data_IF_324485198990
#
_entry.id   IF_324485198990
#
_cell.length_a   1.000
_cell.length_b   1.000
_cell.length_c   1.000
_cell.angle_alpha   90.00
_cell.angle_beta   90.00
_cell.angle_gamma   90.00
#
_symmetry.space_group_name_H-M   'P 1'
#
loop_
_entity.id
_entity.type
_entity.pdbx_description
1 polymer ?
#
# COMPACT_ATOMS: atom_id res chain seq x y z
N UNK A 1 62.71 -0.80 -54.16
CA UNK A 1 61.46 -1.41 -54.34
C UNK A 1 60.76 -2.08 -52.32
N UNK A 2 60.72 -1.26 -51.76
CA UNK A 2 59.82 -0.50 -50.58
C UNK A 2 58.78 0.39 -50.40
N UNK A 3 57.94 1.07 -51.48
CA UNK A 3 56.81 1.88 -50.95
C UNK A 3 55.55 1.26 -51.74
N UNK A 4 55.50 -0.26 -51.55
CA UNK A 4 53.98 -0.98 -52.12
C UNK A 4 53.90 -1.86 -50.51
N UNK A 5 54.83 -2.01 -49.95
CA UNK A 5 54.57 -2.92 -49.23
C UNK A 5 54.31 -1.92 -47.78
N UNK A 6 54.62 -0.80 -47.56
CA UNK A 6 53.66 -0.16 -46.86
C UNK A 6 52.08 0.40 -46.73
N UNK A 7 51.42 0.17 -47.78
CA UNK A 7 50.04 0.57 -48.27
C UNK A 7 49.45 -1.18 -47.40
N UNK A 8 50.00 -2.13 -47.30
CA UNK A 8 48.90 -3.01 -46.97
C UNK A 8 49.25 -3.85 -45.36
N UNK A 9 50.15 -2.65 -44.62
CA UNK A 9 50.03 -2.69 -42.80
C UNK A 9 49.31 -1.90 -42.52
N UNK A 10 48.62 -0.87 -43.09
CA UNK A 10 47.50 0.65 -42.67
C UNK A 10 46.13 -0.32 -42.95
N UNK A 11 45.84 -1.01 -43.35
CA UNK A 11 44.49 -1.78 -43.53
C UNK A 11 44.11 -2.64 -42.19
N UNK A 12 45.30 -3.16 -41.51
CA UNK A 12 44.46 -3.94 -40.03
C UNK A 12 44.51 -3.40 -38.86
N UNK A 13 44.29 -2.29 -38.78
CA UNK A 13 43.99 -1.19 -37.77
C UNK A 13 43.33 -0.90 -37.67
N UNK A 14 41.70 -1.32 -38.09
CA UNK A 14 40.64 -0.90 -38.42
C UNK A 14 39.24 -1.81 -38.24
N UNK A 15 39.28 -2.47 -36.55
CA UNK A 15 38.29 -3.04 -35.86
C UNK A 15 38.66 -2.93 -34.68
N UNK A 16 38.45 -2.01 -33.83
CA UNK A 16 38.44 -1.60 -32.45
C UNK A 16 37.29 -0.88 -32.56
N UNK A 17 35.48 -1.17 -32.18
CA UNK A 17 34.57 -0.38 -32.11
C UNK A 17 35.07 0.16 -30.37
N UNK A 18 35.47 1.69 -30.91
CA UNK A 18 35.40 2.31 -29.44
C UNK A 18 34.00 2.56 -29.18
N UNK A 19 33.61 1.68 -28.19
CA UNK A 19 32.28 1.74 -27.67
C UNK A 19 32.23 3.09 -27.01
N UNK A 20 32.00 4.24 -27.72
CA UNK A 20 31.32 5.46 -27.29
C UNK A 20 29.71 5.25 -26.85
N UNK A 21 29.97 4.63 -25.63
CA UNK A 21 28.27 4.59 -25.41
C UNK A 21 27.79 6.33 -25.25
N UNK A 22 27.54 6.25 -26.20
CA UNK A 22 26.05 8.09 -25.81
C UNK A 22 25.32 7.37 -24.84
N UNK A 23 25.49 8.39 -23.57
CA UNK A 23 24.96 8.92 -22.86
C UNK A 23 23.84 9.12 -23.80
N UNK A 24 22.64 8.50 -23.95
CA UNK A 24 21.59 8.80 -24.03
C UNK A 24 21.32 10.07 -22.34
N UNK A 25 21.57 11.03 -22.68
CA UNK A 25 20.94 11.99 -21.37
C UNK A 25 19.73 11.45 -21.08
N UNK A 26 19.13 10.81 -20.79
CA UNK A 26 18.20 10.43 -19.51
C UNK A 26 17.72 11.96 -19.88
N UNK A 27 16.55 12.12 -20.59
CA UNK A 27 15.89 13.21 -20.59
C UNK A 27 15.16 13.27 -19.24
N UNK A 28 15.58 14.39 -18.52
CA UNK A 28 14.68 14.57 -17.18
C UNK A 28 12.93 14.53 -17.25
N UNK A 29 12.67 13.27 -17.41
CA UNK A 29 11.02 13.27 -17.57
C UNK A 29 11.00 13.87 -16.00
N UNK A 30 10.32 14.92 -16.76
CA UNK A 30 10.11 15.80 -15.41
C UNK A 30 8.33 15.20 -15.55
N UNK A 31 8.10 14.31 -14.74
CA UNK A 31 7.38 13.48 -14.21
C UNK A 31 6.35 14.49 -13.77
N UNK A 32 5.61 14.75 -13.36
CA UNK A 32 4.99 15.87 -13.10
C UNK A 32 5.01 15.36 -11.39
N UNK A 33 5.23 16.21 -10.51
CA UNK A 33 5.30 15.68 -9.10
C UNK A 33 4.08 15.02 -8.60
N UNK A 34 4.20 13.71 -8.46
CA UNK A 34 2.98 12.66 -8.10
C UNK A 34 1.78 13.63 -7.38
N UNK A 35 0.83 13.53 -7.46
CA UNK A 35 -0.35 13.98 -6.98
C UNK A 35 -0.78 13.63 -5.68
N UNK A 36 -0.31 13.62 -4.42
CA UNK A 36 -0.68 13.84 -3.46
C UNK A 36 -1.88 13.68 -3.12
N UNK A 37 -2.60 12.54 -2.55
CA UNK A 37 -4.15 12.33 -2.40
C UNK A 37 -4.11 11.99 -0.58
N UNK A 38 -5.35 12.26 0.20
CA UNK A 38 -5.69 12.24 1.34
C UNK A 38 -6.33 11.39 1.82
N UNK A 39 -6.81 9.92 2.49
CA UNK A 39 -7.77 9.13 2.81
C UNK A 39 -7.92 9.01 4.60
N UNK A 40 -8.97 8.88 4.60
CA UNK A 40 -9.62 8.10 5.83
C UNK A 40 -9.89 7.26 6.20
N UNK A 41 -8.85 6.06 7.13
CA UNK A 41 -8.90 4.93 6.43
C UNK A 41 -8.97 4.10 7.88
N UNK A 42 -10.15 3.04 7.86
CA UNK A 42 -10.57 2.56 9.25
C UNK A 42 -10.83 0.93 9.07
N UNK A 43 -10.53 -0.24 9.83
CA UNK A 43 -10.47 -1.53 9.97
C UNK A 43 -11.30 -2.27 11.00
N UNK A 44 -11.94 -3.24 9.96
CA UNK A 44 -13.34 -4.12 11.44
C UNK A 44 -12.68 -5.85 11.18
N UNK A 45 -12.12 -6.21 11.72
CA UNK A 45 -11.62 -7.52 11.93
C UNK A 45 -12.70 -8.37 12.81
N UNK A 46 -13.43 -10.03 12.50
CA UNK A 46 -14.20 -11.21 13.17
C UNK A 46 -12.95 -12.19 12.76
N UNK A 47 -13.07 -13.16 13.81
CA UNK A 47 -12.67 -14.38 13.57
C UNK A 47 -14.35 -15.01 13.31
N UNK A 48 -14.79 -15.76 12.65
CA UNK A 48 -16.32 -16.53 12.65
C UNK A 48 -16.84 -17.52 13.88
N UNK A 49 -15.79 -17.96 14.35
CA UNK A 49 -15.92 -18.61 15.69
C UNK A 49 -15.76 -18.23 17.16
N UNK A 50 -14.87 -16.76 16.92
CA UNK A 50 -15.38 -15.86 18.36
C UNK A 50 -16.56 -15.41 18.22
N UNK A 51 -16.85 -14.63 19.61
CA UNK A 51 -17.58 -13.05 20.07
C UNK A 51 -17.15 -12.04 19.64
N UNK A 52 -16.23 -11.17 19.14
CA UNK A 52 -15.27 -10.25 19.53
C UNK A 52 -14.76 -9.88 18.12
N UNK A 53 -15.41 -8.37 17.89
CA UNK A 53 -14.86 -7.92 16.78
C UNK A 53 -13.98 -6.49 17.37
N UNK A 54 -13.32 -6.55 15.85
CA UNK A 54 -11.92 -5.40 16.39
C UNK A 54 -12.48 -4.00 15.52
N UNK A 55 -12.56 -2.89 16.02
CA UNK A 55 -12.89 -2.06 14.95
C UNK A 55 -11.59 -0.77 15.16
N UNK A 56 -10.60 -0.90 14.38
CA UNK A 56 -9.70 0.16 14.47
C UNK A 56 -10.15 1.75 14.86
N UNK A 57 -8.99 2.39 15.29
CA UNK A 57 -9.43 3.80 15.33
C UNK A 57 -9.26 4.38 13.80
N UNK A 58 -9.56 5.32 13.52
CA UNK A 58 -9.66 6.16 12.01
C UNK A 58 -8.13 7.03 11.55
N UNK A 59 -7.34 6.23 10.49
CA UNK A 59 -5.70 6.77 10.40
C UNK A 59 -6.34 7.64 9.28
N UNK A 60 -5.21 8.70 9.01
CA UNK A 60 -5.36 9.74 8.31
C UNK A 60 -4.03 9.09 7.22
N UNK A 61 -4.14 8.46 6.19
CA UNK A 61 -2.78 8.56 5.06
C UNK A 61 -2.90 9.21 4.04
N UNK A 62 -1.40 9.77 3.71
CA UNK A 62 -1.48 10.70 2.64
C UNK A 62 -0.24 10.14 2.06
N UNK A 63 -0.58 9.71 0.17
CA UNK A 63 0.43 9.33 -0.66
C UNK A 63 0.24 9.62 -1.86
N UNK A 64 0.65 9.45 -2.88
CA UNK A 64 0.61 8.96 -4.46
C UNK A 64 -0.15 7.84 -4.52
N UNK A 65 -1.17 7.93 -5.37
CA UNK A 65 -1.50 6.63 -5.99
C UNK A 65 -2.74 5.68 -4.51
N UNK A 66 -2.99 6.72 -3.87
CA UNK A 66 -4.14 5.87 -2.96
C UNK A 66 -5.54 5.27 -3.75
N UNK A 67 -5.88 6.35 -4.65
CA UNK A 67 -7.17 5.64 -5.39
C UNK A 67 -6.67 5.57 -7.13
N UNK A 68 -7.45 4.54 -7.63
CA UNK A 68 -7.76 4.68 -8.55
C UNK A 68 -8.48 5.50 -9.53
N UNK A 69 -8.40 5.73 -10.74
CA UNK A 69 -9.77 6.43 -11.49
C UNK A 69 -10.72 6.91 -11.06
N UNK A 70 -11.23 5.79 -10.39
CA UNK A 70 -12.57 5.29 -10.23
C UNK A 70 -12.89 5.69 -8.73
N UNK A 71 -12.07 5.90 -7.89
CA UNK A 71 -12.00 6.49 -6.44
C UNK A 71 -12.09 5.14 -5.89
N UNK A 72 -11.53 4.19 -6.34
CA UNK A 72 -11.19 2.89 -5.23
C UNK A 72 -10.16 2.84 -4.74
N UNK A 73 -9.48 1.92 -3.52
CA UNK A 73 -8.35 1.94 -2.99
C UNK A 73 -7.72 1.30 -3.31
N UNK A 74 -6.65 1.36 -3.70
CA UNK A 74 -5.95 0.71 -4.13
C UNK A 74 -4.97 -0.73 -3.23
N UNK A 75 -4.70 -1.29 -3.20
CA UNK A 75 -4.07 -2.45 -2.80
C UNK A 75 -4.57 -2.46 -1.39
N UNK A 76 -5.95 -2.93 -1.47
CA UNK A 76 -7.36 -2.81 -0.91
C UNK A 76 -7.03 -4.13 0.50
N UNK A 77 -5.93 -5.50 -0.28
CA UNK A 77 -5.91 -6.11 0.54
C UNK A 77 -4.65 -6.23 1.38
N UNK A 78 -3.47 -5.44 1.05
CA UNK A 78 -2.59 -4.98 1.59
C UNK A 78 -2.74 -4.28 3.11
N UNK A 79 -3.71 -3.27 3.21
CA UNK A 79 -4.32 -2.69 4.09
C UNK A 79 -5.00 -3.84 5.10
N UNK A 80 -5.86 -4.68 5.03
CA UNK A 80 -6.79 -5.64 5.78
C UNK A 80 -6.17 -6.88 5.76
N UNK A 81 -5.10 -7.04 5.50
CA UNK A 81 -3.26 -7.81 5.73
C UNK A 81 -2.77 -7.23 6.69
N UNK A 82 -2.27 -6.10 6.95
CA UNK A 82 -1.94 -5.17 8.11
C UNK A 82 -2.73 -5.35 9.53
N UNK A 83 -3.85 -4.63 9.06
CA UNK A 83 -5.11 -4.99 10.36
C UNK A 83 -4.76 -6.28 10.98
N UNK A 84 -5.08 -7.49 10.08
CA UNK A 84 -5.38 -8.86 10.08
C UNK A 84 -4.01 -9.60 10.80
N UNK A 85 -3.16 -9.37 10.41
CA UNK A 85 -1.93 -9.28 11.19
C UNK A 85 -1.28 -8.47 12.80
N UNK A 86 -1.46 -7.55 12.38
CA UNK A 86 -1.35 -6.93 14.07
C UNK A 86 -2.23 -7.54 14.94
N UNK A 87 -3.53 -8.07 14.28
CA UNK A 87 -4.42 -8.65 15.45
C UNK A 87 -4.08 -9.93 15.24
N UNK A 88 -3.67 -10.90 14.86
CA UNK A 88 -2.67 -11.97 15.01
C UNK A 88 -1.92 -11.78 16.30
N UNK A 89 -0.78 -11.19 15.98
CA UNK A 89 0.62 -11.33 16.10
C UNK A 89 0.07 -10.88 17.65
N UNK A 90 -0.65 -9.62 18.47
CA UNK A 90 -0.71 -8.60 19.16
C UNK A 90 -2.03 -9.75 20.38
N UNK A 91 -3.17 -10.33 19.75
CA UNK A 91 -3.90 -11.46 20.34
C UNK A 91 -3.75 -12.81 20.63
N UNK A 92 -2.71 -13.05 19.37
CA UNK A 92 -2.86 -14.83 19.43
C UNK A 92 -4.48 -15.43 18.63
N UNK A 93 -4.84 -14.16 17.88
CA UNK A 93 -5.95 -14.59 16.64
C UNK A 93 -5.70 -15.42 16.21
N UNK A 94 -5.77 -16.25 15.24
CA UNK A 94 -5.50 -17.01 14.28
C UNK A 94 -6.31 -16.55 13.49
N UNK A 95 -7.07 -16.69 12.12
CA UNK A 95 -8.08 -16.60 11.32
C UNK A 95 -9.29 -15.56 10.85
N UNK A 96 -8.21 -14.24 11.66
CA UNK A 96 -9.19 -13.26 11.74
C UNK A 96 -9.02 -12.63 10.23
N UNK A 97 -10.60 -12.26 10.13
CA UNK A 97 -11.17 -12.07 8.54
C UNK A 97 -11.54 -10.36 8.42
N UNK A 98 -10.62 -9.93 8.16
CA UNK A 98 -10.69 -8.21 8.22
C UNK A 98 -11.09 -7.70 7.04
N UNK A 99 -11.81 -6.67 7.00
CA UNK A 99 -12.20 -5.41 6.23
C UNK A 99 -11.18 -4.25 6.32
N UNK A 100 -11.22 -3.34 5.53
CA UNK A 100 -10.78 -1.38 5.90
C UNK A 100 -12.30 -1.15 4.84
N UNK A 101 -12.72 -0.05 5.40
CA UNK A 101 -13.43 1.26 4.85
C UNK A 101 -12.70 2.71 5.18
N UNK A 102 -12.71 3.23 3.80
CA UNK A 102 -12.06 4.71 3.90
C UNK A 102 -13.39 5.80 3.12
N UNK A 103 -13.06 6.69 3.54
CA UNK A 103 -13.91 7.97 2.94
C UNK A 103 -12.62 9.34 2.61
N UNK A 104 -13.17 10.34 1.51
CA UNK A 104 -11.75 11.35 1.29
C UNK A 104 -11.79 12.30 2.46
N UNK A 105 -13.03 12.42 3.48
CA UNK A 105 -13.35 13.24 4.49
C UNK A 105 -13.19 12.71 5.72
N UNK A 106 -12.52 13.55 7.02
CA UNK A 106 -12.75 13.05 7.99
C UNK A 106 -13.88 12.33 8.97
N UNK A 107 -15.08 13.47 8.60
CA UNK A 107 -15.85 13.80 8.75
C UNK A 107 -17.21 12.42 8.39
N UNK A 108 -16.87 11.73 6.78
CA UNK A 108 -17.65 11.14 6.30
C UNK A 108 -16.53 9.44 6.75
N UNK A 109 -15.81 9.41 7.32
CA UNK A 109 -14.79 8.18 7.68
C UNK A 109 -15.75 7.93 9.32
N UNK A 110 -15.73 9.02 9.79
CA UNK A 110 -16.32 9.06 11.44
C UNK A 110 -17.64 8.81 10.95
N UNK A 111 -18.86 9.12 9.93
CA UNK A 111 -19.71 8.54 10.20
C UNK A 111 -20.04 7.15 9.44
N UNK A 112 -19.32 7.16 8.72
CA UNK A 112 -19.22 5.34 8.24
C UNK A 112 -19.25 4.37 9.68
N UNK A 113 -18.31 4.90 10.19
CA UNK A 113 -17.94 4.32 11.46
C UNK A 113 -18.76 4.09 12.87
N UNK A 114 -18.88 5.31 12.95
CA UNK A 114 -20.22 5.42 13.86
C UNK A 114 -21.32 4.43 13.24
N UNK A 115 -21.87 4.62 11.94
CA UNK A 115 -22.80 4.07 11.52
C UNK A 115 -23.03 2.10 11.68
N UNK A 116 -21.84 1.83 11.27
CA UNK A 116 -20.65 0.15 11.60
C UNK A 116 -21.03 -0.09 13.13
N UNK A 117 -20.43 0.87 14.00
CA UNK A 117 -20.80 -0.10 15.34
C UNK A 117 -22.24 0.25 15.59
N UNK A 118 -23.24 0.79 15.37
CA UNK A 118 -24.21 1.19 15.60
C UNK A 118 -25.22 -0.48 15.11
N UNK A 119 -24.56 -0.51 13.47
CA UNK A 119 -25.48 -1.87 12.86
C UNK A 119 -24.58 -3.47 13.69
N UNK A 120 -23.14 -3.07 14.19
CA UNK A 120 -22.83 -4.29 15.01
C UNK A 120 -23.19 -4.17 16.16
N UNK A 121 -23.65 -3.92 17.35
CA UNK A 121 -24.14 -3.56 18.34
C UNK A 121 -25.57 -3.82 18.45
N UNK A 122 -26.73 -3.59 18.02
CA UNK A 122 -27.94 -3.49 17.57
C UNK A 122 -28.69 -4.49 16.75
N UNK A 123 -28.10 -5.68 16.41
CA UNK A 123 -28.33 -7.05 15.64
C UNK A 123 -29.48 -7.96 17.09
N UNK A 124 -30.61 -7.12 16.91
CA UNK A 124 -31.56 -8.21 17.58
C UNK A 124 -31.55 -9.09 17.86
N UNK A 125 -31.15 -9.83 16.49
CA UNK A 125 -31.71 -11.69 16.16
C UNK A 125 -30.24 -12.24 15.97
N UNK A 126 -29.40 -12.02 16.51
CA UNK A 126 -28.37 -13.39 16.21
C UNK A 126 -28.23 -14.16 17.71
N UNK A 127 -27.57 -15.38 17.77
CA UNK A 127 -27.57 -15.61 18.26
C UNK A 127 -26.55 -16.04 19.68
N UNK A 128 -25.27 -14.79 18.78
CA UNK A 128 -24.42 -14.97 19.83
C UNK A 128 -24.03 -13.64 19.62
N UNK A 129 -23.80 -13.04 21.46
CA UNK A 129 -23.58 -11.75 21.69
C UNK A 129 -22.67 -10.76 20.75
N UNK A 130 -22.25 -10.33 20.32
CA UNK A 130 -20.88 -9.85 19.50
C UNK A 130 -20.26 -8.24 20.56
N UNK A 131 -19.30 -8.23 21.06
CA UNK A 131 -18.31 -7.45 22.08
C UNK A 131 -17.70 -6.95 20.60
N UNK A 132 -17.54 -5.50 20.70
CA UNK A 132 -16.71 -4.64 19.97
C UNK A 132 -16.04 -3.94 20.91
N UNK A 133 -14.66 -4.54 20.34
CA UNK A 133 -13.09 -3.92 20.83
C UNK A 133 -12.35 -2.97 20.19
N UNK A 134 -12.66 -1.84 20.55
CA UNK A 134 -11.47 -0.53 20.03
C UNK A 134 -10.44 -0.41 20.06
N UNK A 135 -9.26 -0.70 19.13
CA UNK A 135 -8.44 -0.20 18.72
C UNK A 135 -7.59 0.81 18.47
N UNK A 136 -7.25 1.94 19.77
CA UNK A 136 -6.51 3.47 19.51
C UNK A 136 -6.08 3.37 18.50
N UNK A 137 -5.61 4.90 18.21
CA UNK A 137 -4.65 5.12 17.00
C UNK A 137 -3.36 5.08 17.41
N UNK A 138 -3.21 4.26 19.30
CA UNK A 138 -1.05 4.57 19.79
C UNK A 138 -1.13 2.74 19.26
N UNK A 139 -2.01 2.00 19.41
CA UNK A 139 -1.71 0.70 18.99
C UNK A 139 -2.12 0.24 17.82
N UNK A 140 -2.65 0.83 16.94
CA UNK A 140 -2.01 0.65 15.55
C UNK A 140 -2.59 1.61 14.56
N UNK A 141 -1.89 1.99 13.71
CA UNK A 141 -1.72 2.98 12.33
C UNK A 141 -1.55 2.26 11.03
N UNK A 142 -2.95 2.48 10.09
CA UNK A 142 -2.97 1.85 8.96
C UNK A 142 -1.33 2.79 8.19
N UNK A 143 -0.38 2.07 7.19
CA UNK A 143 0.68 2.41 6.63
C UNK A 143 0.31 2.23 4.99
N UNK A 144 1.24 3.11 4.20
CA UNK A 144 1.11 2.71 2.71
C UNK A 144 1.26 1.32 2.33
N UNK A 145 0.98 0.52 1.37
CA UNK A 145 1.61 -0.44 0.66
C UNK A 145 2.73 -0.22 0.08
N UNK A 146 3.51 0.87 -0.08
CA UNK A 146 4.84 1.18 -0.62
C UNK A 146 5.54 1.58 0.78
N UNK A 147 4.83 1.92 1.71
CA UNK A 147 5.84 2.22 2.81
C UNK A 147 6.22 0.81 4.10
N UNK A 148 5.04 -0.39 3.77
CA UNK A 148 5.19 -1.46 4.40
C UNK A 148 5.75 -2.39 3.59
N UNK A 149 6.21 -2.25 2.35
CA UNK A 149 7.59 -3.08 1.52
C UNK A 149 8.67 -2.47 1.49
N UNK A 150 9.03 -1.34 2.07
CA UNK A 150 10.50 -0.16 2.49
C UNK A 150 10.62 -1.20 3.75
N UNK A 151 9.60 -1.52 5.09
CA UNK A 151 9.99 -1.62 5.72
C UNK A 151 10.82 -3.00 6.84
N UNK A 152 10.66 -4.02 5.21
CA UNK A 152 11.05 -5.79 5.38
C UNK A 152 12.42 -5.57 5.23
N UNK A 153 13.11 -4.54 4.87
CA UNK A 153 15.09 -4.84 4.31
C UNK A 153 15.23 -4.45 5.56
#
# INVERSE_FOLDING_TARGET
MMRKVFFLLLIALAVLPLSLSAQEATVPTTQPAPKLQTIYVFGVSQNLSDSIIYVSDITELTAADLLDKKHFLLHREAYSSQFAGFLADKFGTKHQTAAVFFALSKNKAQSKRLQLNKKLTQRKHQPLRLEVKEIAAQEFQFRTAASVAASVQ
#
